data_IF_184207061920
#
_entry.id   IF_184207061920
#
_cell.length_a   1.000
_cell.length_b   1.000
_cell.length_c   1.000
_cell.angle_alpha   90.00
_cell.angle_beta   90.00
_cell.angle_gamma   90.00
#
_symmetry.space_group_name_H-M   'P 1'
#
loop_
_entity.id
_entity.type
_entity.pdbx_description
1 polymer ?
#
# COMPACT_ATOMS: atom_id res chain seq x y z
N UNK A 1 55.34 -4.81 -14.02
CA UNK A 1 54.35 -4.15 -13.74
C UNK A 1 52.96 -5.07 -13.42
N UNK A 2 53.06 -5.46 -12.42
CA UNK A 2 51.60 -6.30 -12.08
C UNK A 2 50.58 -5.42 -12.00
N UNK A 3 49.31 -5.47 -12.90
CA UNK A 3 48.26 -4.98 -12.53
C UNK A 3 47.72 -4.91 -11.64
N UNK A 4 46.99 -3.91 -11.02
CA UNK A 4 46.18 -4.12 -9.78
C UNK A 4 44.80 -5.17 -10.01
N UNK A 5 44.26 -5.71 -8.94
CA UNK A 5 42.83 -6.26 -9.58
C UNK A 5 42.28 -5.73 -9.27
N UNK A 6 41.21 -5.31 -10.55
CA UNK A 6 39.48 -4.83 -10.64
C UNK A 6 39.31 -5.18 -9.35
N UNK A 7 38.89 -4.46 -8.59
CA UNK A 7 37.70 -5.00 -7.24
C UNK A 7 36.72 -5.86 -7.74
N UNK A 8 36.18 -6.29 -7.41
CA UNK A 8 35.24 -7.37 -7.40
C UNK A 8 33.70 -6.48 -7.65
N UNK A 9 32.81 -6.46 -8.66
CA UNK A 9 31.37 -5.53 -8.50
C UNK A 9 30.80 -6.04 -7.48
N UNK A 10 30.79 -4.45 -6.38
CA UNK A 10 29.61 -5.00 -5.46
C UNK A 10 28.31 -5.35 -5.78
N UNK A 11 28.25 -6.68 -5.68
CA UNK A 11 26.86 -7.71 -5.83
C UNK A 11 25.94 -6.86 -5.43
N UNK A 12 25.21 -6.30 -6.47
CA UNK A 12 24.29 -5.40 -6.46
C UNK A 12 22.70 -6.10 -5.82
N UNK A 13 22.62 -5.68 -4.62
CA UNK A 13 21.02 -6.69 -4.09
C UNK A 13 19.99 -5.91 -4.89
N UNK A 14 19.19 -6.53 -5.79
CA UNK A 14 18.13 -6.13 -6.56
C UNK A 14 17.06 -5.55 -5.47
N UNK A 15 16.79 -6.68 -4.23
CA UNK A 15 15.84 -6.22 -3.23
C UNK A 15 16.10 -4.72 -2.91
N UNK A 16 17.39 -4.06 -2.23
CA UNK A 16 17.76 -3.20 -1.94
C UNK A 16 17.58 -1.96 -2.82
N UNK A 17 17.75 -2.43 -4.38
CA UNK A 17 17.41 -1.13 -5.16
C UNK A 17 15.58 -1.10 -5.44
N UNK A 18 14.87 -1.93 -5.23
CA UNK A 18 13.91 -2.14 -5.31
C UNK A 18 12.87 -1.60 -4.12
N UNK A 19 13.35 -1.50 -2.81
CA UNK A 19 13.30 -0.63 -1.42
C UNK A 19 13.39 0.89 -2.04
N UNK A 20 14.43 0.93 -2.81
CA UNK A 20 15.28 2.65 -2.87
C UNK A 20 13.79 3.45 -3.55
N UNK A 21 13.96 2.05 -4.71
CA UNK A 21 12.61 2.85 -6.28
C UNK A 21 11.38 2.99 -5.58
N UNK A 22 10.67 2.04 -4.42
CA UNK A 22 9.40 2.33 -3.98
C UNK A 22 9.40 3.27 -2.73
N UNK A 23 10.55 4.09 -2.33
CA UNK A 23 10.64 5.26 -1.67
C UNK A 23 10.43 6.24 -2.61
N UNK A 24 11.32 6.11 -3.82
CA UNK A 24 11.01 7.29 -4.67
C UNK A 24 9.62 7.17 -5.75
N UNK A 25 9.19 6.33 -5.58
CA UNK A 25 7.51 6.08 -6.37
C UNK A 25 6.68 6.56 -5.18
N UNK A 26 6.55 6.47 -3.70
CA UNK A 26 6.08 6.75 -2.91
C UNK A 26 5.92 8.16 -2.30
N UNK A 27 6.93 8.88 -2.67
CA UNK A 27 7.30 10.26 -2.49
C UNK A 27 6.53 11.10 -3.69
N UNK A 28 6.79 10.61 -4.80
CA UNK A 28 6.70 11.32 -5.89
C UNK A 28 5.32 11.26 -6.60
N UNK A 29 5.06 9.77 -6.72
CA UNK A 29 4.03 9.18 -7.68
C UNK A 29 4.54 8.65 -8.60
N UNK A 30 4.33 7.82 -9.54
CA UNK A 30 5.05 7.33 -10.80
C UNK A 30 4.93 8.31 -11.86
N UNK A 31 3.86 9.55 -11.83
CA UNK A 31 4.63 10.28 -12.84
C UNK A 31 5.86 11.22 -12.72
N UNK A 32 5.55 11.54 -11.13
CA UNK A 32 6.93 12.27 -10.71
C UNK A 32 7.93 11.86 -10.85
N UNK A 33 7.86 10.60 -10.47
CA UNK A 33 9.40 10.16 -10.27
C UNK A 33 10.12 9.49 -11.74
N UNK A 34 11.46 10.77 -11.78
CA UNK A 34 12.18 10.61 -13.22
C UNK A 34 13.09 9.53 -13.08
N UNK A 35 13.68 9.15 -14.34
CA UNK A 35 14.43 7.83 -14.86
C UNK A 35 15.88 8.36 -13.68
N UNK A 36 16.10 9.43 -14.08
CA UNK A 36 17.50 9.95 -13.18
C UNK A 36 17.45 9.69 -11.51
N UNK A 37 16.43 10.33 -10.81
CA UNK A 37 16.26 9.89 -9.73
C UNK A 37 15.77 8.85 -9.04
N UNK A 38 15.43 7.50 -9.96
CA UNK A 38 15.17 6.29 -9.54
C UNK A 38 16.14 5.53 -9.56
N UNK A 39 17.67 6.24 -10.61
CA UNK A 39 18.23 5.62 -11.02
C UNK A 39 19.78 5.89 -9.25
N UNK A 40 19.46 7.37 -9.41
CA UNK A 40 20.02 7.44 -8.26
C UNK A 40 20.13 7.22 -6.70
N UNK A 41 18.56 6.97 -6.50
CA UNK A 41 17.71 5.98 -5.12
C UNK A 41 18.49 4.94 -5.20
N UNK A 42 18.28 4.28 -6.09
CA UNK A 42 18.62 2.57 -6.49
C UNK A 42 20.07 2.47 -6.29
N UNK A 43 20.77 3.78 -6.47
CA UNK A 43 22.87 3.50 -6.98
C UNK A 43 23.23 2.46 -7.86
N UNK A 44 22.00 2.83 -9.13
CA UNK A 44 22.64 1.86 -10.41
C UNK A 44 22.60 3.03 -11.60
N UNK A 45 23.27 2.59 -12.38
CA UNK A 45 23.10 2.95 -13.38
C UNK A 45 21.92 2.32 -14.65
N UNK A 46 21.41 3.26 -15.50
CA UNK A 46 20.05 3.07 -16.57
C UNK A 46 20.26 2.14 -17.09
N UNK A 47 21.24 1.44 -17.74
CA UNK A 47 21.49 -0.49 -18.55
C UNK A 47 21.15 -1.07 -17.16
N UNK A 48 21.71 -1.09 -16.36
CA UNK A 48 21.50 -1.78 -14.85
C UNK A 48 19.66 -1.92 -14.76
N UNK A 49 19.11 -0.58 -14.45
CA UNK A 49 17.79 -0.99 -14.48
C UNK A 49 16.86 -1.68 -15.19
N UNK A 50 17.06 -1.27 -16.36
CA UNK A 50 16.40 -2.30 -17.69
C UNK A 50 16.75 -3.58 -17.80
N UNK A 51 17.98 -3.60 -17.19
CA UNK A 51 18.50 -5.14 -17.28
C UNK A 51 17.18 -5.80 -16.28
N UNK A 52 17.62 -5.41 -14.95
CA UNK A 52 17.43 -6.14 -13.99
C UNK A 52 15.46 -6.06 -14.05
N UNK A 53 14.65 -4.65 -14.21
CA UNK A 53 13.58 -4.23 -13.43
C UNK A 53 12.93 -4.41 -15.24
N UNK A 54 13.54 -3.91 -16.18
CA UNK A 54 12.77 -3.61 -17.62
C UNK A 54 12.39 -2.03 -17.49
N UNK A 55 11.26 -1.77 -18.03
CA UNK A 55 10.92 -0.28 -18.13
C UNK A 55 10.05 0.21 -16.34
N UNK A 56 10.11 1.62 -16.62
CA UNK A 56 9.33 2.66 -15.37
C UNK A 56 8.46 1.87 -14.63
N UNK A 57 7.47 1.05 -15.68
CA UNK A 57 5.72 0.38 -15.53
C UNK A 57 6.37 -0.35 -14.62
N UNK A 58 7.25 -1.74 -15.38
CA UNK A 58 7.76 -2.73 -15.05
C UNK A 58 8.12 -2.43 -13.35
N UNK A 59 9.03 -1.68 -13.17
CA UNK A 59 9.71 -0.90 -11.89
C UNK A 59 8.81 -0.89 -10.71
N UNK A 60 7.80 0.02 -11.08
CA UNK A 60 6.33 0.71 -10.73
C UNK A 60 5.52 -1.04 -10.39
N UNK A 61 5.10 -1.43 -10.94
CA UNK A 61 4.57 -2.86 -10.69
C UNK A 61 5.47 -3.59 -9.49
N UNK A 62 6.07 -4.39 -9.68
CA UNK A 62 7.66 -4.79 -8.58
C UNK A 62 7.44 -3.84 -7.07
N UNK A 63 7.55 -2.28 -7.41
CA UNK A 63 7.05 -1.60 -6.43
C UNK A 63 5.93 -1.57 -5.68
N UNK A 64 4.51 -1.96 -5.80
CA UNK A 64 3.90 -2.60 -5.64
C UNK A 64 3.80 -3.62 -5.04
N UNK A 65 4.51 -4.59 -5.32
CA UNK A 65 4.49 -6.16 -4.97
C UNK A 65 5.25 -6.39 -3.87
N UNK A 66 6.46 -5.43 -3.77
CA UNK A 66 6.97 -5.17 -2.22
C UNK A 66 6.49 -4.40 -1.32
N UNK A 67 5.40 -3.42 -1.54
CA UNK A 67 4.94 -2.63 -0.59
C UNK A 67 3.64 -3.61 -0.05
N UNK A 68 3.01 -4.45 -1.16
CA UNK A 68 2.11 -4.98 -0.27
C UNK A 68 2.85 -6.19 0.30
N UNK A 69 3.72 -7.05 0.24
CA UNK A 69 4.01 -7.89 0.64
C UNK A 69 4.69 -7.63 2.11
N UNK A 70 5.49 -6.14 2.70
CA UNK A 70 6.29 -6.02 3.36
C UNK A 70 5.50 -5.07 4.25
N UNK A 71 4.41 -3.90 3.60
CA UNK A 71 4.21 -3.44 4.09
C UNK A 71 2.16 -3.63 4.56
N UNK A 72 1.65 -4.53 4.18
CA UNK A 72 -0.06 -5.10 3.97
C UNK A 72 -0.07 -6.45 4.69
N UNK A 73 1.23 -6.82 4.92
CA UNK A 73 0.60 -7.80 5.74
C UNK A 73 0.20 -7.60 7.02
N UNK A 74 -0.35 -7.15 7.55
CA UNK A 74 -1.11 -6.81 8.65
C UNK A 74 -3.01 -6.91 7.75
N UNK A 75 -2.97 -6.66 6.79
CA UNK A 75 -4.30 -7.00 5.87
C UNK A 75 -4.51 -8.52 6.40
N UNK A 76 -3.33 -9.54 6.06
CA UNK A 76 -3.84 -10.75 6.19
C UNK A 76 -4.32 -11.25 7.66
N UNK A 77 -3.48 -10.53 8.95
CA UNK A 77 -3.44 -10.82 10.05
C UNK A 77 -5.29 -10.05 10.18
N UNK A 78 -5.82 -9.11 9.35
CA UNK A 78 -6.77 -8.69 9.99
C UNK A 78 -7.96 -9.30 9.89
N UNK A 79 -7.83 -9.56 8.25
CA UNK A 79 -9.16 -10.54 7.69
C UNK A 79 -10.04 -11.98 8.48
N UNK A 80 -8.01 -12.40 9.69
CA UNK A 80 -8.60 -13.23 10.30
C UNK A 80 -8.99 -13.20 11.42
N UNK A 81 -9.66 -11.92 11.81
CA UNK A 81 -10.06 -11.68 12.98
C UNK A 81 -11.67 -12.29 13.34
N UNK A 82 -11.79 -12.44 14.78
CA UNK A 82 -13.08 -13.11 14.56
C UNK A 82 -14.32 -12.65 14.59
N UNK A 83 -14.87 -10.88 14.16
CA UNK A 83 -15.78 -10.34 14.17
C UNK A 83 -15.36 -9.24 12.80
N UNK A 84 -16.39 -9.31 12.42
CA UNK A 84 -16.66 -8.31 11.54
C UNK A 84 -15.75 -6.64 12.00
N UNK A 85 -16.32 -5.85 13.55
CA UNK A 85 -15.70 -4.84 13.83
C UNK A 85 -14.50 -5.32 14.14
N UNK A 86 -13.40 -6.52 14.95
CA UNK A 86 -12.49 -7.01 14.62
C UNK A 86 -11.90 -7.02 13.94
N UNK A 87 -12.20 -6.90 12.27
CA UNK A 87 -11.53 -7.05 11.76
C UNK A 87 -11.60 -5.71 11.20
N UNK A 88 -12.35 -4.84 11.25
CA UNK A 88 -12.12 -2.98 10.70
C UNK A 88 -11.02 -2.87 11.74
N UNK A 89 -11.21 -3.27 13.23
CA UNK A 89 -10.09 -2.43 14.29
C UNK A 89 -8.41 -3.06 13.72
N UNK A 90 -8.44 -4.04 13.79
CA UNK A 90 -7.16 -4.60 13.21
C UNK A 90 -6.56 -3.87 12.18
N UNK A 91 -7.32 -3.78 10.88
CA UNK A 91 -7.52 -3.22 9.53
C UNK A 91 -7.36 -1.79 9.81
N UNK A 92 -7.62 -0.78 10.58
CA UNK A 92 -7.22 0.68 10.61
C UNK A 92 -6.38 0.86 11.30
N UNK A 93 -5.86 -0.07 12.33
CA UNK A 93 -4.99 0.11 13.55
C UNK A 93 -3.88 -0.14 12.96
N UNK A 94 -3.36 -1.27 11.80
CA UNK A 94 -2.58 -1.74 10.91
C UNK A 94 -2.28 -0.31 10.10
N UNK A 95 -2.94 0.06 9.65
CA UNK A 95 -3.40 1.66 8.85
C UNK A 95 -2.05 2.39 9.37
N UNK A 96 -3.04 3.11 10.26
CA UNK A 96 -2.26 4.00 11.30
C UNK A 96 -1.44 3.49 11.51
N UNK A 97 -0.92 2.14 12.23
CA UNK A 97 0.48 2.18 12.37
C UNK A 97 1.64 2.41 11.14
N UNK A 98 1.26 2.16 10.18
CA UNK A 98 2.04 2.28 8.87
C UNK A 98 1.94 3.17 8.29
N UNK A 99 1.23 4.16 8.73
CA UNK A 99 1.08 5.96 8.38
C UNK A 99 2.00 6.75 9.71
N UNK A 100 2.17 6.49 10.90
CA UNK A 100 2.56 6.99 11.86
C UNK A 100 4.15 6.89 12.44
N UNK A 101 4.65 5.86 11.25
CA UNK A 101 6.04 4.84 10.89
C UNK A 101 7.25 6.40 10.16
N UNK A 102 7.95 6.59 11.62
CA UNK A 102 9.50 7.52 10.96
C UNK A 102 9.93 7.26 9.84
N UNK A 103 9.98 6.60 9.31
CA UNK A 103 10.95 5.80 7.90
C UNK A 103 10.39 5.97 6.56
N UNK A 104 8.84 5.93 6.30
CA UNK A 104 7.85 5.64 5.68
C UNK A 104 7.33 6.89 4.91
N UNK A 105 6.56 7.43 3.88
CA UNK A 105 6.65 8.68 3.22
C UNK A 105 5.19 7.98 3.86
N UNK A 106 4.24 9.77 4.12
CA UNK A 106 3.02 9.67 5.05
C UNK A 106 1.95 9.20 3.93
N UNK A 107 1.12 8.18 4.29
CA UNK A 107 -0.32 8.47 3.76
C UNK A 107 0.11 6.69 2.80
N UNK A 108 -0.88 6.14 2.56
CA UNK A 108 -0.70 4.67 1.79
C UNK A 108 -0.10 4.87 0.08
N UNK A 109 0.76 3.94 -0.11
CA UNK A 109 1.15 4.25 -1.73
C UNK A 109 0.13 3.59 -2.65
N UNK A 110 -0.45 2.30 -2.16
CA UNK A 110 -1.62 1.69 -3.12
C UNK A 110 -2.40 2.96 -2.68
N UNK A 111 -3.34 3.70 -1.66
CA UNK A 111 -4.24 4.72 -2.15
C UNK A 111 -3.55 5.57 -2.73
N UNK A 112 -2.87 6.35 -2.85
CA UNK A 112 -2.16 7.72 -3.16
C UNK A 112 -1.90 7.13 -5.02
N UNK A 113 -1.54 5.65 -5.11
CA UNK A 113 -0.99 5.19 -6.63
C UNK A 113 -2.73 5.68 -7.18
N UNK A 114 -3.95 4.74 -6.50
CA UNK A 114 -5.20 4.64 -7.22
C UNK A 114 -5.79 5.73 -7.36
N UNK A 115 -5.48 7.30 -6.22
CA UNK A 115 -6.10 8.52 -6.88
C UNK A 115 -5.12 8.70 -7.88
N UNK A 116 -4.34 8.92 -8.12
CA UNK A 116 -3.46 9.47 -9.01
C UNK A 116 -3.68 8.97 -10.40
N UNK A 117 -4.06 7.26 -10.50
CA UNK A 117 -4.04 6.74 -11.32
C UNK A 117 -4.91 7.18 -13.00
N UNK A 118 -5.68 8.09 -12.65
CA UNK A 118 -6.40 8.42 -13.57
C UNK A 118 -5.79 9.36 -15.03
N UNK A 119 -4.19 9.74 -14.11
CA UNK A 119 -3.32 9.83 -15.59
C UNK A 119 -2.20 8.99 -16.23
N UNK A 120 -2.25 8.10 -15.32
CA UNK A 120 -0.95 7.01 -15.71
C UNK A 120 -1.78 6.70 -16.98
N UNK A 121 -0.63 5.83 -17.75
CA UNK A 121 -0.58 5.13 -18.84
C UNK A 121 -1.89 3.52 -18.71
N UNK A 122 -2.66 3.19 -19.77
CA UNK A 122 -3.84 2.11 -19.50
C UNK A 122 -3.47 1.41 -18.64
N UNK A 123 -2.07 0.40 -18.98
CA UNK A 123 -1.69 -0.51 -18.43
C UNK A 123 -1.32 -0.37 -17.23
N UNK A 124 -0.53 0.53 -16.74
CA UNK A 124 -0.80 0.81 -14.96
C UNK A 124 -1.53 1.04 -14.50
N UNK A 125 -2.86 1.78 -14.99
CA UNK A 125 -4.20 2.10 -14.25
C UNK A 125 -5.06 0.86 -13.99
N UNK A 126 -5.07 -0.09 -15.34
CA UNK A 126 -5.81 -1.22 -15.19
C UNK A 126 -4.78 -2.50 -13.98
N UNK A 127 -3.66 -2.31 -13.92
CA UNK A 127 -2.47 -3.10 -12.72
C UNK A 127 -3.00 -2.56 -11.35
N UNK A 128 -2.78 -1.10 -10.55
CA UNK A 128 -3.41 -0.49 -10.03
C UNK A 128 -5.10 -0.76 -9.74
N UNK A 129 -5.55 -0.72 -10.37
CA UNK A 129 -7.38 -0.88 -10.40
C UNK A 129 -7.30 -2.37 -10.20
N UNK A 130 -6.89 -3.35 -10.62
CA UNK A 130 -7.15 -4.76 -10.43
C UNK A 130 -6.60 -5.38 -9.08
N UNK A 131 -5.45 -4.42 -8.92
CA UNK A 131 -5.42 -4.44 -6.71
C UNK A 131 -6.06 -4.26 -5.83
N UNK A 132 -6.76 -2.86 -6.76
CA UNK A 132 -7.85 -2.37 -5.40
C UNK A 132 -8.79 -3.16 -5.28
N UNK A 133 -9.33 -3.50 -6.35
CA UNK A 133 -10.63 -4.88 -6.89
C UNK A 133 -10.64 -6.17 -5.94
N UNK A 134 -9.05 -6.51 -5.90
CA UNK A 134 -8.78 -7.96 -5.41
C UNK A 134 -8.53 -7.35 -3.72
N UNK A 135 -8.25 -6.51 -3.29
CA UNK A 135 -8.25 -5.98 -1.71
C UNK A 135 -9.45 -6.08 -1.33
N UNK A 136 -10.94 -5.23 -2.21
CA UNK A 136 -11.75 -4.62 -1.96
C UNK A 136 -12.89 -6.17 -1.96
N UNK A 137 -12.56 -7.42 -3.21
CA UNK A 137 -12.74 -8.47 -2.57
C UNK A 137 -12.92 -9.03 -1.17
N UNK A 138 -11.82 -9.24 -0.81
CA UNK A 138 -11.15 -10.34 -0.38
C UNK A 138 -11.83 -9.81 1.23
N UNK A 139 -12.34 -8.35 1.95
CA UNK A 139 -13.11 -7.61 2.98
C UNK A 139 -14.50 -8.12 2.61
N UNK A 140 -15.03 -8.07 1.43
CA UNK A 140 -16.36 -8.66 1.30
C UNK A 140 -16.70 -9.98 1.27
N UNK A 141 -15.87 -10.96 0.98
CA UNK A 141 -15.99 -12.28 1.46
C UNK A 141 -15.49 -12.62 2.74
N UNK A 142 -14.78 -11.80 3.38
CA UNK A 142 -14.87 -11.55 5.07
C UNK A 142 -16.19 -11.68 5.80
N UNK A 143 -16.58 -10.26 5.26
CA UNK A 143 -17.79 -9.53 5.38
C UNK A 143 -19.12 -10.71 5.46
N UNK A 144 -19.11 -11.63 3.83
CA UNK A 144 -19.97 -12.34 3.65
C UNK A 144 -20.37 -13.60 5.24
N UNK A 145 -19.27 -13.96 5.70
CA UNK A 145 -18.89 -14.84 6.01
C UNK A 145 -19.38 -14.46 7.71
N UNK A 146 -18.82 -13.31 8.14
CA UNK A 146 -19.47 -12.48 9.18
C UNK A 146 -20.64 -12.40 9.16
N UNK A 147 -21.34 -12.18 8.41
CA UNK A 147 -23.00 -11.66 8.07
C UNK A 147 -23.75 -13.30 8.53
N UNK A 148 -22.90 -13.89 8.32
CA UNK A 148 -23.75 -15.85 8.55
C UNK A 148 -23.40 -15.73 9.65
N UNK A 149 -22.71 -15.86 10.42
CA UNK A 149 -22.56 -15.41 12.19
C UNK A 149 -23.28 -14.56 12.89
N UNK A 150 -24.03 -13.83 12.30
CA UNK A 150 -24.82 -12.77 13.02
C UNK A 150 -24.09 -11.79 13.70
N UNK A 151 -23.07 -11.13 13.05
CA UNK A 151 -21.84 -10.53 13.48
C UNK A 151 -22.20 -9.07 13.18
N UNK A 152 -23.43 -8.57 12.60
CA UNK A 152 -24.52 -7.58 11.79
C UNK A 152 -25.27 -7.52 11.55
N UNK A 153 -26.38 -6.37 11.20
CA UNK A 153 -27.95 -6.33 11.21
C UNK A 153 -27.95 -6.94 9.99
N UNK A 154 -29.19 -7.51 9.65
CA UNK A 154 -29.13 -7.77 7.84
C UNK A 154 -29.37 -6.16 7.25
N UNK A 155 -29.68 -5.65 7.96
CA UNK A 155 -30.11 -3.96 7.06
C UNK A 155 -28.55 -3.10 6.63
N UNK A 156 -27.62 -3.84 7.29
CA UNK A 156 -26.22 -3.53 6.44
C UNK A 156 -25.69 -4.27 5.29
N UNK A 157 -25.12 -4.57 4.41
CA UNK A 157 -24.85 -5.43 2.91
C UNK A 157 -23.53 -5.28 3.44
N UNK A 158 -22.48 -7.16 3.35
CA UNK A 158 -21.26 -7.12 3.18
C UNK A 158 -20.59 -6.29 2.63
N UNK A 159 -21.30 -5.58 1.08
CA UNK A 159 -20.86 -4.52 0.27
C UNK A 159 -20.54 -3.39 0.77
N UNK A 160 -21.70 -2.96 1.36
CA UNK A 160 -21.75 -1.42 1.76
C UNK A 160 -20.83 -1.33 3.16
N UNK A 161 -20.79 -2.51 4.34
CA UNK A 161 -19.78 -2.10 4.86
C UNK A 161 -18.34 -2.63 4.82
N UNK A 162 -17.97 -3.55 3.95
CA UNK A 162 -16.80 -3.16 2.64
C UNK A 162 -16.50 -1.90 2.43
N UNK A 163 -17.26 -1.71 1.87
CA UNK A 163 -17.07 -0.09 1.05
C UNK A 163 -17.05 1.48 1.70
N UNK A 164 -17.69 1.34 2.77
CA UNK A 164 -17.39 2.08 4.13
C UNK A 164 -16.01 1.70 4.91
N UNK A 165 -15.78 0.85 5.46
CA UNK A 165 -14.57 0.62 5.25
C UNK A 165 -12.77 1.04 4.51
N UNK A 166 -13.30 0.81 3.26
CA UNK A 166 -12.24 1.18 2.43
C UNK A 166 -12.00 3.03 2.25
N UNK A 167 -13.53 3.50 2.41
CA UNK A 167 -13.54 4.66 2.57
C UNK A 167 -13.22 5.36 3.29
N UNK A 168 -13.21 5.18 4.69
CA UNK A 168 -12.39 5.53 5.92
C UNK A 168 -10.75 5.50 5.85
N UNK A 169 -10.67 3.93 5.41
CA UNK A 169 -8.91 3.60 5.16
C UNK A 169 -8.23 4.66 4.29
N UNK A 170 -9.35 5.12 3.24
CA UNK A 170 -8.66 5.88 1.85
C UNK A 170 -8.54 7.45 2.59
N UNK A 171 -9.46 7.73 3.33
CA UNK A 171 -9.82 9.34 4.31
C UNK A 171 -8.44 9.26 4.70
N UNK A 172 -8.24 8.47 5.86
CA UNK A 172 -7.27 8.33 6.77
C UNK A 172 -5.75 8.56 6.20
N UNK A 173 -5.45 7.63 4.79
CA UNK A 173 -4.47 7.73 4.21
C UNK A 173 -4.43 9.51 3.50
N UNK A 174 -5.36 9.67 2.90
CA UNK A 174 -5.32 11.18 2.57
C UNK A 174 -5.14 12.01 3.78
N UNK A 175 -5.50 11.92 4.54
CA UNK A 175 -5.37 13.27 6.21
C UNK A 175 -3.93 12.69 6.06
N UNK A 176 -3.52 11.18 6.58
CA UNK A 176 -1.94 11.01 6.96
C UNK A 176 -0.95 12.08 5.70
N UNK A 177 -1.06 11.82 4.56
CA UNK A 177 -0.30 12.61 3.75
C UNK A 177 -0.54 13.50 3.91
N UNK A 178 -1.82 14.75 4.41
CA UNK A 178 -1.63 15.90 4.50
C UNK A 178 -1.58 16.51 5.34
N UNK A 179 -0.44 16.05 6.47
CA UNK A 179 -0.14 16.17 7.81
C UNK A 179 -0.96 16.12 8.95
N UNK A 180 -1.88 15.16 9.17
CA UNK A 180 -2.47 15.06 10.25
C UNK A 180 -1.90 14.33 11.16
N UNK A 181 -2.11 14.56 11.79
CA UNK A 181 -1.03 13.73 13.07
C UNK A 181 -1.68 12.38 13.41
N UNK A 182 -0.61 11.73 14.08
CA UNK A 182 -1.06 10.24 14.78
C UNK A 182 -2.35 10.28 15.25
N UNK A 183 -2.88 11.59 16.53
CA UNK A 183 -3.53 11.71 17.33
C UNK A 183 -5.18 11.84 16.78
N UNK A 184 -4.91 12.55 15.40
CA UNK A 184 -6.32 12.85 14.62
C UNK A 184 -6.45 11.56 14.11
N UNK A 185 -5.55 11.00 13.59
CA UNK A 185 -6.08 9.75 12.40
C UNK A 185 -6.90 8.26 13.71
N UNK A 186 -5.72 8.45 14.80
CA UNK A 186 -6.57 7.71 16.26
C UNK A 186 -7.87 7.77 16.27
N UNK A 187 -8.55 9.14 16.59
CA UNK A 187 -9.88 9.62 17.01
C UNK A 187 -10.61 9.36 15.64
N UNK A 188 -10.14 9.19 14.21
CA UNK A 188 -11.06 8.69 13.22
C UNK A 188 -11.82 7.36 13.46
N UNK A 189 -10.08 6.79 14.18
CA UNK A 189 -10.26 4.95 13.89
C UNK A 189 -11.09 4.96 15.30
N UNK A 190 -11.12 5.59 16.55
CA UNK A 190 -12.10 5.23 17.42
C UNK A 190 -13.29 5.56 17.27
N UNK A 191 -13.89 6.65 16.34
CA UNK A 191 -15.05 7.12 16.09
C UNK A 191 -15.52 6.20 15.21
N UNK A 192 -14.80 5.66 14.05
CA UNK A 192 -15.55 4.56 12.95
C UNK A 192 -15.64 3.09 14.25
N UNK A 193 -15.03 2.70 14.98
CA UNK A 193 -15.32 1.33 15.69
C UNK A 193 -16.28 2.05 17.00
N UNK A 194 -17.29 3.25 17.32
CA UNK A 194 -18.05 3.47 17.83
C UNK A 194 -19.24 3.75 17.21
N UNK A 195 -18.76 3.93 16.11
CA UNK A 195 -20.31 3.94 15.20
C UNK A 195 -20.01 2.66 13.95
N UNK A 196 -19.71 1.65 14.23
CA UNK A 196 -19.25 0.30 13.79
C UNK A 196 -20.53 -0.37 14.11
N UNK A 197 -21.79 -1.07 12.87
CA UNK A 197 -22.82 -1.80 13.40
C UNK A 197 -22.62 -3.12 13.26
N UNK A 198 -22.74 -3.30 14.76
CA UNK A 198 -22.47 -5.29 15.41
C UNK A 198 -21.71 -4.91 16.48
N UNK A 199 -21.24 -6.27 16.37
CA UNK A 199 -20.11 -6.89 17.63
C UNK A 199 -18.93 -6.76 17.44
#
# INVERSE_FOLDING_TARGET
MMGAPRGRPRQFCAETALAAALQVFWKRGYEGASMAELTEAMGITKPSLYACFGNKESLFCKALDLYERDKLAYVRSALEAPTAKAVAERFLRGALALQSGASDPRGCFGVISAVACANFAESIRAEVMARRVSSDRAIIERFHRARTEGDFPESVTPEALAAYLSAVMQGMSVQAGSGASPQELEQLVQTTLALWPGR
#
